data_IF_817894101380
#
_entry.id   IF_817894101380
#
_cell.length_a   1.000
_cell.length_b   1.000
_cell.length_c   1.000
_cell.angle_alpha   90.00
_cell.angle_beta   90.00
_cell.angle_gamma   90.00
#
_symmetry.space_group_name_H-M   'P 1'
#
loop_
_entity.id
_entity.type
_entity.pdbx_description
1 polymer ?
#
# COMPACT_ATOMS: atom_id res chain seq x y z
N UNK A 1 13.32 27.57 -13.37
CA UNK A 1 11.99 26.41 -14.90
C UNK A 1 12.85 25.27 -14.59
N UNK A 2 12.31 23.94 -14.43
CA UNK A 2 13.24 23.06 -14.59
C UNK A 2 11.72 22.19 -15.86
N UNK A 3 12.31 22.62 -16.67
CA UNK A 3 11.47 22.26 -18.04
C UNK A 3 11.79 20.81 -18.69
N UNK A 4 11.00 20.02 -18.88
CA UNK A 4 10.87 18.72 -19.55
C UNK A 4 11.34 18.88 -20.88
N UNK A 5 12.04 17.99 -20.68
CA UNK A 5 12.55 18.01 -22.75
C UNK A 5 12.86 16.71 -22.97
N UNK A 6 12.91 15.78 -22.30
CA UNK A 6 12.50 14.23 -23.12
C UNK A 6 11.87 13.49 -21.80
N UNK A 7 11.05 12.61 -22.46
CA UNK A 7 10.15 11.27 -21.36
C UNK A 7 10.46 9.87 -22.28
N UNK A 8 10.96 9.29 -21.69
CA UNK A 8 11.05 8.02 -22.34
C UNK A 8 10.52 6.95 -21.24
N UNK A 9 9.53 6.09 -22.05
CA UNK A 9 9.63 4.79 -20.84
C UNK A 9 9.83 3.01 -21.39
N UNK A 10 9.89 2.21 -20.85
CA UNK A 10 10.11 1.19 -21.18
C UNK A 10 9.43 -0.24 -20.22
N UNK A 11 9.54 -1.00 -21.10
CA UNK A 11 8.69 -2.26 -20.93
C UNK A 11 9.80 -2.92 -19.39
N UNK A 12 9.34 -3.37 -18.58
CA UNK A 12 10.66 -4.18 -17.46
C UNK A 12 9.59 -5.13 -16.52
N UNK A 13 10.25 -5.38 -15.60
CA UNK A 13 9.69 -7.09 -15.05
C UNK A 13 8.95 -6.21 -13.58
N UNK A 14 8.60 -6.65 -12.81
CA UNK A 14 7.72 -7.08 -11.44
C UNK A 14 8.53 -8.13 -10.72
N UNK A 15 8.13 -8.11 -9.69
CA UNK A 15 8.63 -9.00 -8.56
C UNK A 15 7.70 -10.26 -8.67
N UNK A 16 6.73 -9.92 -9.27
CA UNK A 16 6.62 -11.94 -10.27
C UNK A 16 6.82 -11.68 -11.17
N UNK A 17 7.55 -11.50 -11.93
CA UNK A 17 7.77 -12.07 -13.07
C UNK A 17 6.87 -11.53 -14.49
N UNK A 18 6.06 -10.52 -13.54
CA UNK A 18 5.14 -9.85 -14.60
C UNK A 18 5.94 -8.90 -15.64
N UNK A 19 5.43 -8.31 -16.83
CA UNK A 19 5.99 -7.03 -17.00
C UNK A 19 5.01 -5.36 -16.26
N UNK A 20 5.93 -4.77 -16.60
CA UNK A 20 5.19 -3.13 -16.02
C UNK A 20 5.86 -1.99 -16.44
N UNK A 21 5.60 -0.60 -16.16
CA UNK A 21 6.09 0.13 -17.08
C UNK A 21 7.46 1.03 -16.11
N UNK A 22 8.34 1.19 -16.79
CA UNK A 22 9.10 2.01 -16.35
C UNK A 22 9.16 3.73 -16.92
N UNK A 23 9.29 4.91 -16.15
CA UNK A 23 9.26 6.35 -17.05
C UNK A 23 10.51 6.57 -16.64
N UNK A 24 11.45 7.56 -17.45
CA UNK A 24 11.99 8.36 -17.65
C UNK A 24 11.88 9.99 -17.81
N UNK A 25 12.03 10.46 -17.24
CA UNK A 25 11.91 12.29 -17.80
C UNK A 25 13.02 13.19 -17.20
N UNK A 26 12.93 13.39 -18.51
CA UNK A 26 14.67 14.26 -18.23
C UNK A 26 13.95 16.06 -18.68
N UNK A 27 15.03 16.65 -17.63
CA UNK A 27 14.65 18.34 -17.58
C UNK A 27 16.21 18.81 -17.98
N UNK A 28 15.81 20.26 -18.54
CA UNK A 28 16.52 20.66 -19.16
C UNK A 28 18.01 21.42 -18.44
N UNK A 29 18.31 20.87 -17.35
CA UNK A 29 19.45 21.01 -16.40
C UNK A 29 20.13 19.47 -17.02
N UNK A 30 20.05 18.63 -17.75
CA UNK A 30 20.03 17.77 -17.85
C UNK A 30 19.82 16.00 -16.75
N UNK A 31 19.20 16.91 -15.63
CA UNK A 31 18.35 15.86 -14.53
C UNK A 31 17.78 14.84 -14.90
N UNK A 32 18.02 13.65 -14.54
CA UNK A 32 16.80 12.23 -14.70
C UNK A 32 16.25 12.07 -13.81
N UNK A 33 14.63 12.17 -13.81
CA UNK A 33 13.87 11.18 -12.66
C UNK A 33 13.60 10.12 -13.69
N UNK A 34 13.33 8.68 -12.30
CA UNK A 34 13.41 7.62 -13.11
C UNK A 34 11.63 7.02 -11.79
N UNK A 35 11.04 6.00 -12.40
CA UNK A 35 10.06 5.69 -10.91
C UNK A 35 8.87 3.96 -12.60
N UNK A 36 8.40 3.77 -11.48
CA UNK A 36 8.21 2.38 -11.99
C UNK A 36 6.58 2.24 -11.51
N UNK A 37 5.53 1.89 -12.36
CA UNK A 37 4.31 1.16 -11.87
C UNK A 37 4.24 0.10 -10.89
N UNK A 38 3.46 -0.02 -10.43
CA UNK A 38 3.57 -1.56 -9.22
C UNK A 38 1.98 -1.90 -9.81
N UNK A 39 1.97 -3.32 -9.69
CA UNK A 39 0.59 -4.20 -9.50
C UNK A 39 -0.21 -4.65 -9.05
N UNK A 40 -1.58 -4.47 -8.69
CA UNK A 40 -2.09 -5.43 -7.97
C UNK A 40 -2.19 -6.74 -8.20
N UNK A 41 -2.40 -7.93 -7.39
CA UNK A 41 -2.79 -9.41 -7.08
C UNK A 41 -4.78 -8.86 -7.36
N UNK A 42 -4.92 -8.90 -6.48
CA UNK A 42 -6.61 -8.29 -5.92
C UNK A 42 -6.51 -6.87 -6.10
N UNK A 43 -7.62 -7.01 -6.96
CA UNK A 43 -8.23 -5.41 -7.43
C UNK A 43 -9.28 -5.00 -7.11
N UNK A 44 -9.51 -3.83 -6.15
CA UNK A 44 -10.89 -3.37 -6.82
C UNK A 44 -11.08 -3.11 -7.58
N UNK A 45 -12.91 -3.54 -7.86
CA UNK A 45 -13.61 -3.14 -9.09
C UNK A 45 -13.51 -1.74 -9.61
N UNK A 46 -13.01 -0.51 -9.22
CA UNK A 46 -13.28 0.83 -9.20
C UNK A 46 -12.18 1.46 -9.45
N UNK A 47 -10.89 0.77 -9.04
CA UNK A 47 -9.31 1.50 -9.40
C UNK A 47 -9.52 1.86 -11.08
N UNK A 48 -8.63 3.00 -11.15
CA UNK A 48 -7.83 3.55 -12.70
C UNK A 48 -7.08 1.92 -13.81
N UNK A 49 -7.48 1.69 -14.58
CA UNK A 49 -7.27 0.70 -15.38
C UNK A 49 -6.00 1.18 -15.68
N UNK A 50 -5.18 -0.12 -15.45
CA UNK A 50 -4.10 -0.85 -15.31
C UNK A 50 -4.01 -1.65 -16.89
N UNK A 51 -3.38 -0.57 -17.92
CA UNK A 51 -3.46 -1.06 -19.32
C UNK A 51 -2.48 -2.12 -19.64
N UNK A 52 -3.43 -2.92 -20.05
CA UNK A 52 -2.55 -4.39 -20.41
C UNK A 52 -2.54 -4.58 -21.89
N UNK A 53 -2.08 -5.25 -22.94
CA UNK A 53 -1.75 -5.25 -24.35
C UNK A 53 -2.99 -6.56 -24.50
N UNK A 54 -3.31 -7.16 -23.82
CA UNK A 54 -4.14 -8.38 -24.19
C UNK A 54 -3.68 -9.26 -25.04
N UNK A 55 -2.57 -9.61 -25.31
CA UNK A 55 -1.88 -10.08 -26.66
C UNK A 55 -1.47 -11.34 -25.90
N UNK A 56 -2.46 -12.77 -26.02
CA UNK A 56 -2.07 -13.95 -24.99
C UNK A 56 -0.40 -14.53 -26.03
N UNK A 57 -0.02 -14.08 -27.00
CA UNK A 57 1.19 -14.66 -27.50
C UNK A 57 2.53 -14.06 -26.75
N UNK A 58 2.37 -13.12 -26.23
CA UNK A 58 3.76 -12.14 -25.57
C UNK A 58 2.68 -11.79 -23.80
N UNK A 59 3.82 -12.59 -23.20
CA UNK A 59 3.35 -12.48 -21.72
C UNK A 59 2.70 -12.94 -20.91
N UNK A 60 1.88 -13.92 -21.30
CA UNK A 60 0.48 -14.35 -21.29
C UNK A 60 -0.62 -13.20 -21.45
N UNK A 61 -0.77 -12.49 -22.25
CA UNK A 61 -1.73 -11.27 -22.44
C UNK A 61 -1.53 -9.78 -21.40
N UNK A 62 -0.28 -10.25 -20.75
CA UNK A 62 0.35 -9.06 -19.64
C UNK A 62 1.04 -8.17 -19.71
N UNK A 63 1.66 -8.15 -21.31
CA UNK A 63 2.11 -7.15 -21.91
C UNK A 63 1.86 -5.72 -21.63
N UNK A 64 3.09 -4.69 -21.34
CA UNK A 64 2.09 -3.47 -21.53
C UNK A 64 2.80 -2.66 -22.16
N UNK A 65 3.36 -2.58 -23.55
CA UNK A 65 3.78 -2.23 -24.46
C UNK A 65 2.94 -0.98 -25.56
N UNK A 66 1.65 -1.33 -25.45
CA UNK A 66 0.63 -0.05 -25.58
C UNK A 66 0.55 0.89 -24.68
N UNK A 67 0.56 1.04 -23.19
CA UNK A 67 1.12 1.83 -22.08
C UNK A 67 2.56 2.35 -22.56
N UNK A 68 3.52 1.89 -22.75
CA UNK A 68 4.87 2.64 -23.17
C UNK A 68 4.36 3.04 -24.38
N UNK A 69 4.29 2.69 -25.60
CA UNK A 69 3.96 3.83 -26.57
C UNK A 69 3.38 4.92 -26.64
N UNK A 70 2.08 5.06 -25.50
CA UNK A 70 1.41 5.93 -24.40
C UNK A 70 2.31 6.97 -23.98
N UNK A 71 3.17 6.42 -23.66
CA UNK A 71 4.18 7.65 -22.86
C UNK A 71 5.26 8.31 -23.64
N UNK A 72 5.39 7.33 -24.69
CA UNK A 72 6.42 7.90 -26.01
C UNK A 72 6.39 8.40 -26.67
N UNK A 73 4.86 8.50 -26.83
CA UNK A 73 3.99 9.48 -27.96
C UNK A 73 3.14 10.10 -27.13
N UNK A 74 2.12 10.17 -26.86
CA UNK A 74 0.86 11.19 -26.65
C UNK A 74 1.05 11.84 -25.58
N UNK A 75 1.84 11.05 -24.32
CA UNK A 75 2.36 11.70 -23.05
C UNK A 75 3.22 12.27 -23.49
N UNK A 76 4.32 12.01 -23.96
CA UNK A 76 5.35 13.03 -23.97
C UNK A 76 4.94 14.40 -24.69
N UNK A 77 4.92 14.29 -25.67
CA UNK A 77 3.97 15.59 -26.61
C UNK A 77 3.47 16.32 -25.88
N UNK A 78 2.75 16.09 -25.15
CA UNK A 78 1.81 17.07 -24.39
C UNK A 78 2.72 17.43 -22.92
N UNK A 79 3.76 16.97 -22.84
CA UNK A 79 4.56 17.66 -21.50
C UNK A 79 5.72 18.24 -21.87
N UNK A 80 6.38 17.75 -22.89
CA UNK A 80 7.35 18.67 -23.41
C UNK A 80 7.85 20.29 -23.50
N UNK A 81 8.05 20.75 -22.81
CA UNK A 81 8.29 22.11 -22.42
C UNK A 81 7.44 22.54 -21.30
N UNK A 82 6.92 22.11 -20.29
CA UNK A 82 6.20 22.16 -19.35
C UNK A 82 7.32 21.94 -17.97
N UNK A 83 7.20 23.14 -16.96
CA UNK A 83 7.74 22.66 -15.75
C UNK A 83 7.28 21.85 -15.33
N UNK A 84 8.42 21.02 -14.58
CA UNK A 84 8.59 19.79 -13.61
C UNK A 84 8.00 20.05 -12.16
N UNK A 85 8.71 21.74 -12.08
CA UNK A 85 8.25 21.80 -10.48
C UNK A 85 6.31 21.89 -10.09
N UNK A 86 5.70 22.52 -11.27
CA UNK A 86 4.54 22.75 -10.98
C UNK A 86 3.85 20.77 -11.49
N UNK A 87 4.10 20.30 -10.36
CA UNK A 87 2.84 18.45 -10.41
C UNK A 87 2.10 18.37 -10.93
N UNK A 88 0.80 19.32 -9.90
CA UNK A 88 -0.35 19.42 -10.59
C UNK A 88 -0.53 20.00 -12.03
N UNK A 89 -0.21 20.72 -12.82
CA UNK A 89 -0.32 21.26 -13.99
C UNK A 89 0.31 19.82 -14.98
N UNK A 90 1.53 19.31 -14.44
CA UNK A 90 1.77 17.88 -15.42
C UNK A 90 0.81 17.11 -15.03
N UNK A 91 0.60 16.42 -13.54
CA UNK A 91 -0.85 16.06 -13.97
C UNK A 91 -1.82 15.84 -14.41
N UNK A 92 -2.47 17.10 -14.51
CA UNK A 92 -4.21 17.64 -15.04
C UNK A 92 -3.88 17.76 -16.67
N UNK A 93 -2.50 17.78 -17.28
CA UNK A 93 -2.15 17.71 -18.70
C UNK A 93 -2.94 16.44 -18.94
N UNK A 94 -1.86 15.30 -18.32
CA UNK A 94 -2.12 13.71 -18.88
C UNK A 94 -3.90 13.17 -18.40
N UNK A 95 -4.35 13.80 -17.38
CA UNK A 95 -5.69 13.76 -17.06
C UNK A 95 -6.26 14.32 -18.27
N UNK A 96 -6.51 15.10 -18.69
CA UNK A 96 -7.03 15.86 -19.34
C UNK A 96 -6.43 15.54 -20.93
N UNK A 97 -5.80 14.99 -21.55
CA UNK A 97 -5.27 14.31 -22.86
C UNK A 97 -5.91 13.03 -22.92
N UNK A 98 -5.58 12.45 -21.65
CA UNK A 98 -6.60 11.09 -21.79
C UNK A 98 -7.95 11.39 -21.52
N UNK A 99 -8.55 12.15 -20.98
CA UNK A 99 -9.98 12.59 -21.17
C UNK A 99 -11.06 11.61 -20.35
N UNK A 100 -10.71 10.39 -19.85
CA UNK A 100 -11.33 9.51 -19.47
C UNK A 100 -11.69 8.92 -17.69
N UNK A 101 -12.50 8.68 -17.43
CA UNK A 101 -12.95 9.02 -16.18
C UNK A 101 -11.92 7.75 -15.25
N UNK A 102 -11.44 7.02 -15.68
CA UNK A 102 -10.62 5.64 -15.50
C UNK A 102 -9.25 5.42 -16.04
N UNK A 103 -8.86 6.34 -16.70
CA UNK A 103 -7.69 6.70 -17.60
C UNK A 103 -7.58 5.52 -18.16
N UNK A 104 -8.44 5.25 -18.62
CA UNK A 104 -8.42 4.16 -19.98
C UNK A 104 -7.84 4.10 -21.25
N UNK A 105 -7.62 5.36 -21.89
CA UNK A 105 -7.26 5.64 -22.84
C UNK A 105 -5.76 5.61 -23.01
N UNK A 106 -4.67 6.12 -21.40
CA UNK A 106 -3.42 5.82 -22.09
C UNK A 106 -2.96 4.80 -20.73
N UNK A 107 -3.53 4.60 -20.00
CA UNK A 107 -3.71 3.70 -18.58
C UNK A 107 -3.15 4.28 -17.32
N UNK A 108 -3.66 4.17 -16.67
CA UNK A 108 -2.68 4.58 -14.92
C UNK A 108 -1.22 4.19 -14.31
N UNK A 109 -1.18 3.23 -15.21
CA UNK A 109 0.17 2.91 -15.32
C UNK A 109 1.32 3.63 -15.88
N UNK A 110 0.72 4.02 -17.00
CA UNK A 110 1.50 5.21 -18.09
C UNK A 110 1.59 6.31 -16.89
N UNK A 111 0.56 6.83 -17.17
CA UNK A 111 0.30 8.39 -16.34
C UNK A 111 1.22 8.32 -15.05
N UNK A 112 0.87 7.46 -13.95
CA UNK A 112 1.46 7.48 -12.75
C UNK A 112 2.98 7.23 -13.13
N UNK A 113 3.44 6.33 -13.85
CA UNK A 113 5.13 6.22 -14.09
C UNK A 113 5.66 7.79 -14.23
N UNK A 114 5.05 8.39 -15.60
CA UNK A 114 5.44 10.01 -15.64
C UNK A 114 5.08 10.32 -14.47
N UNK A 115 4.08 10.51 -13.81
CA UNK A 115 4.30 11.49 -12.46
C UNK A 115 5.16 11.28 -11.58
N UNK A 116 5.11 10.18 -11.18
CA UNK A 116 6.35 10.11 -10.09
C UNK A 116 7.79 10.26 -10.53
N UNK A 117 8.37 9.78 -11.56
CA UNK A 117 9.34 10.73 -12.48
C UNK A 117 9.89 11.61 -12.49
N UNK A 118 8.07 12.30 -12.95
CA UNK A 118 8.50 13.87 -12.92
C UNK A 118 8.96 14.40 -11.55
N UNK A 119 8.17 13.87 -10.56
CA UNK A 119 8.54 14.30 -9.09
C UNK A 119 9.65 14.09 -8.28
N UNK A 120 10.45 12.90 -9.11
CA UNK A 120 11.45 12.55 -8.83
C UNK A 120 12.64 13.56 -9.73
N UNK A 121 12.23 13.63 -10.79
CA UNK A 121 13.76 15.03 -11.47
C UNK A 121 13.46 16.21 -10.87
N UNK A 122 12.27 16.83 -10.50
CA UNK A 122 11.70 18.28 -9.84
C UNK A 122 12.42 18.27 -8.77
N UNK A 123 12.43 17.22 -7.67
CA UNK A 123 13.50 16.89 -6.24
C UNK A 123 14.76 16.89 -6.60
N UNK A 124 15.38 16.37 -7.76
CA UNK A 124 16.91 16.47 -7.78
C UNK A 124 17.07 17.60 -8.92
N UNK A 125 16.48 18.08 -9.52
CA UNK A 125 16.74 19.68 -9.92
C UNK A 125 16.83 20.40 -8.98
N UNK A 126 16.00 20.80 -7.98
CA UNK A 126 16.07 21.67 -6.63
C UNK A 126 16.72 21.11 -5.76
N UNK A 127 17.56 19.85 -5.76
CA UNK A 127 18.24 19.74 -4.95
C UNK A 127 17.91 19.38 -3.63
N UNK A 128 16.87 18.99 -3.35
CA UNK A 128 16.10 18.41 -2.18
C UNK A 128 16.06 17.19 -2.18
N UNK A 129 15.63 16.10 -0.94
CA UNK A 129 15.42 14.76 -0.82
C UNK A 129 14.00 14.70 -1.60
N UNK A 130 13.68 13.24 -2.00
CA UNK A 130 12.03 13.93 -2.73
C UNK A 130 10.67 13.29 -1.41
N UNK A 131 11.36 12.74 -0.38
CA UNK A 131 10.07 13.22 0.58
C UNK A 131 10.19 14.75 1.05
N UNK A 132 10.70 15.43 1.14
CA UNK A 132 10.62 17.22 1.19
C UNK A 132 9.99 17.69 -0.65
N UNK A 133 10.13 17.52 -1.31
CA UNK A 133 9.91 17.74 -2.25
C UNK A 133 7.99 17.64 -1.63
N UNK A 134 7.97 16.16 -1.53
CA UNK A 134 6.35 15.62 -1.87
C UNK A 134 5.64 16.22 -0.27
N UNK A 135 6.38 16.71 0.70
CA UNK A 135 5.66 17.61 1.61
C UNK A 135 5.35 18.83 1.18
N UNK A 136 6.43 19.72 0.50
CA UNK A 136 5.75 20.86 -0.62
C UNK A 136 4.81 21.06 -1.13
N UNK A 137 4.80 19.52 -1.90
CA UNK A 137 3.41 19.64 -2.80
C UNK A 137 2.15 19.41 -2.18
N UNK A 138 2.82 18.84 -0.75
CA UNK A 138 1.32 18.14 0.39
C UNK A 138 1.30 19.75 1.31
N UNK A 139 1.95 20.00 1.44
CA UNK A 139 2.02 21.00 2.48
C UNK A 139 1.81 20.94 3.68
N UNK A 140 2.70 19.82 3.92
CA UNK A 140 3.14 19.04 5.39
C UNK A 140 3.90 20.00 6.02
N UNK A 141 4.07 20.15 7.22
CA UNK A 141 4.97 21.30 8.17
C UNK A 141 5.80 20.28 8.88
N UNK A 142 5.29 19.42 9.25
CA UNK A 142 5.74 18.48 10.36
C UNK A 142 5.97 16.92 9.82
N UNK A 143 7.14 16.35 9.33
CA UNK A 143 7.36 15.15 9.08
C UNK A 143 7.42 14.01 10.36
N UNK A 144 7.07 12.52 9.91
CA UNK A 144 6.89 12.00 10.71
C UNK A 144 7.64 10.80 10.52
N UNK A 145 8.65 9.51 11.00
CA UNK A 145 9.01 8.17 10.43
C UNK A 145 7.64 7.21 10.75
N UNK A 146 6.95 6.85 10.11
CA UNK A 146 5.48 5.99 9.69
C UNK A 146 6.10 4.46 10.62
N UNK A 147 4.75 3.94 11.32
CA UNK A 147 4.68 3.06 11.64
C UNK A 147 4.81 2.04 10.57
N UNK A 148 6.02 1.02 10.44
CA UNK A 148 5.35 -0.13 9.79
C UNK A 148 4.34 -1.12 10.04
N UNK A 149 3.08 -1.32 9.23
CA UNK A 149 2.69 -2.86 9.46
C UNK A 149 2.87 -4.15 8.36
N UNK A 150 4.27 -4.79 9.14
CA UNK A 150 4.68 -5.74 8.60
C UNK A 150 4.13 -7.21 8.19
N UNK A 151 3.54 -7.44 7.01
CA UNK A 151 3.01 -8.86 6.68
C UNK A 151 3.93 -9.79 7.35
N UNK A 152 4.25 -10.38 8.02
CA UNK A 152 4.79 -11.61 8.26
C UNK A 152 4.60 -13.49 8.27
N UNK A 153 2.77 -13.13 7.96
CA UNK A 153 2.05 -14.55 7.48
C UNK A 153 0.90 -14.14 6.67
N UNK A 154 0.93 -14.76 5.36
CA UNK A 154 0.38 -14.48 4.57
C UNK A 154 -0.91 -15.70 4.26
N UNK A 155 -2.04 -15.37 3.69
CA UNK A 155 -3.20 -16.17 3.19
C UNK A 155 -3.99 -15.94 2.57
N UNK A 156 -5.16 -16.10 1.73
CA UNK A 156 -5.67 -15.86 1.02
C UNK A 156 -5.32 -15.93 -0.77
N UNK A 157 -5.21 -14.87 -1.67
CA UNK A 157 -4.78 -14.74 -2.95
C UNK A 157 -3.33 -14.15 -2.73
N UNK A 158 -2.75 -13.90 -1.78
CA UNK A 158 -0.88 -13.96 -1.32
C UNK A 158 -0.35 -15.35 -1.23
N UNK A 159 -1.07 -16.24 -0.92
CA UNK A 159 -0.05 -17.78 -0.21
C UNK A 159 -1.38 -18.83 -1.30
N UNK A 160 -0.20 -19.63 -1.38
CA UNK A 160 -1.11 -21.09 -1.88
C UNK A 160 -1.20 -22.50 -0.77
N UNK A 161 -1.97 -21.69 0.17
CA UNK A 161 -2.83 -22.10 1.68
C UNK A 161 -4.05 -22.44 2.14
N UNK A 162 -4.74 -22.31 3.00
CA UNK A 162 -5.74 -22.65 3.44
C UNK A 162 -6.38 -21.99 4.33
N UNK A 163 -5.86 -20.76 4.87
CA UNK A 163 -5.98 -19.55 5.60
C UNK A 163 -6.79 -18.48 4.95
N UNK A 164 -7.77 -18.09 5.13
CA UNK A 164 -8.70 -17.08 4.29
C UNK A 164 -8.34 -15.55 4.63
N UNK A 165 -8.04 -15.66 5.75
CA UNK A 165 -7.65 -13.87 6.00
C UNK A 165 -5.76 -13.95 4.96
N UNK A 166 -6.15 -12.71 3.93
CA UNK A 166 -4.93 -12.50 3.48
C UNK A 166 -3.66 -12.34 3.91
N UNK A 167 -3.55 -11.48 5.14
CA UNK A 167 -2.27 -10.57 5.85
C UNK A 167 -2.86 -11.12 7.62
N UNK A 168 -1.42 -10.95 7.72
CA UNK A 168 -1.74 -11.11 9.39
C UNK A 168 0.11 -10.40 9.49
N UNK A 169 -0.26 -8.95 9.97
CA UNK A 169 0.68 -7.99 10.18
C UNK A 169 0.98 -7.55 11.69
N UNK A 170 2.01 -7.11 11.90
CA UNK A 170 2.93 -6.59 13.46
C UNK A 170 3.40 -5.46 13.27
N UNK A 171 2.97 -4.71 14.59
CA UNK A 171 3.03 -3.03 14.27
C UNK A 171 4.40 -2.83 15.65
N UNK A 172 5.20 -2.58 15.62
CA UNK A 172 6.17 -2.59 16.61
C UNK A 172 5.98 -0.67 17.34
N UNK A 173 5.40 -0.96 18.03
CA UNK A 173 4.21 0.37 18.33
C UNK A 173 5.24 1.17 19.92
N UNK A 174 5.78 0.29 20.44
CA UNK A 174 6.55 0.56 21.32
C UNK A 174 8.16 1.41 21.22
N UNK A 175 8.72 0.94 20.10
CA UNK A 175 9.89 1.62 18.90
C UNK A 175 9.99 2.96 19.75
N UNK A 176 11.30 3.38 19.55
CA UNK A 176 11.52 4.36 19.79
C UNK A 176 12.20 5.29 18.52
N UNK A 177 12.52 4.53 17.53
CA UNK A 177 12.36 4.91 16.17
C UNK A 177 12.34 3.62 15.19
N UNK A 178 12.55 4.28 13.94
CA UNK A 178 11.93 3.39 12.83
C UNK A 178 13.05 2.36 12.74
N UNK A 179 14.35 2.45 12.52
CA UNK A 179 15.48 1.13 13.11
C UNK A 179 14.93 0.18 13.89
N UNK A 180 14.85 0.44 15.12
CA UNK A 180 14.13 0.01 16.22
C UNK A 180 12.98 -1.00 16.12
N UNK A 181 12.18 -0.17 15.51
CA UNK A 181 10.80 -0.62 14.81
C UNK A 181 11.48 -2.21 14.04
N UNK A 182 12.20 -1.53 12.71
CA UNK A 182 12.69 -2.57 12.25
C UNK A 182 13.26 -3.86 12.41
N UNK A 183 14.51 -3.26 13.56
CA UNK A 183 15.22 -4.18 14.05
C UNK A 183 14.20 -5.34 14.52
N UNK A 184 12.94 -4.77 15.59
CA UNK A 184 11.93 -5.76 16.30
C UNK A 184 11.47 -6.43 15.23
N UNK A 185 10.96 -5.89 14.45
CA UNK A 185 10.11 -6.80 13.12
C UNK A 185 11.08 -8.01 12.41
N UNK A 186 12.28 -7.83 12.41
CA UNK A 186 13.07 -8.59 12.12
C UNK A 186 13.17 -9.96 12.76
N UNK A 187 13.79 -9.33 13.85
CA UNK A 187 13.74 -10.54 15.59
C UNK A 187 12.44 -11.57 15.48
N UNK A 188 10.68 -10.59 15.23
CA UNK A 188 9.95 -11.63 15.97
C UNK A 188 9.80 -12.60 14.12
N UNK A 189 9.84 -12.11 13.05
CA UNK A 189 10.25 -12.97 11.80
C UNK A 189 10.43 -13.82 11.56
N UNK A 190 11.63 -14.14 12.44
CA UNK A 190 12.70 -14.83 12.36
C UNK A 190 12.56 -15.85 13.38
N UNK A 191 12.24 -15.66 14.50
CA UNK A 191 11.34 -16.50 15.94
C UNK A 191 10.39 -17.21 15.02
N UNK A 192 9.14 -16.38 14.19
CA UNK A 192 8.34 -17.49 13.76
C UNK A 192 8.71 -18.40 12.59
N UNK A 193 9.61 -18.12 11.93
CA UNK A 193 10.48 -19.09 11.28
C UNK A 193 10.68 -20.01 11.98
N UNK A 194 10.96 -20.02 13.16
CA UNK A 194 11.50 -21.29 13.91
C UNK A 194 10.35 -21.87 14.71
N UNK A 195 9.14 -20.83 14.99
CA UNK A 195 8.20 -22.18 15.28
C UNK A 195 7.51 -22.79 14.44
N UNK A 196 7.67 -22.16 13.10
CA UNK A 196 6.94 -22.81 12.18
C UNK A 196 7.57 -24.17 11.89
N UNK A 197 9.13 -24.12 11.62
CA UNK A 197 9.73 -25.28 11.25
C UNK A 197 10.16 -26.39 12.14
N UNK A 198 9.80 -25.94 13.72
CA UNK A 198 9.59 -26.74 14.71
C UNK A 198 8.39 -27.78 14.87
N UNK A 199 7.42 -27.26 14.17
CA UNK A 199 6.48 -27.61 13.93
C UNK A 199 6.11 -28.57 12.62
N UNK A 200 7.55 -28.42 11.62
CA UNK A 200 7.27 -28.93 10.27
C UNK A 200 6.74 -28.25 9.29
N UNK A 201 5.69 -26.71 10.03
CA UNK A 201 5.42 -26.04 8.74
C UNK A 201 6.02 -25.48 7.36
N UNK A 202 5.56 -25.29 6.68
CA UNK A 202 6.20 -24.28 5.72
C UNK A 202 6.58 -23.20 6.29
N UNK A 203 8.06 -23.00 5.59
CA UNK A 203 8.56 -21.54 6.14
C UNK A 203 9.00 -20.82 4.46
N UNK A 204 8.42 -21.27 3.38
CA UNK A 204 8.12 -20.60 2.38
C UNK A 204 7.26 -19.76 2.44
N UNK A 205 7.74 -18.51 1.61
CA UNK A 205 7.16 -16.82 1.68
C UNK A 205 6.27 -16.74 0.10
N UNK A 206 5.04 -16.04 0.53
CA UNK A 206 4.23 -15.59 -0.52
C UNK A 206 4.97 -14.51 -1.18
N UNK A 207 3.81 -13.76 -2.30
CA UNK A 207 4.27 -12.47 -2.89
C UNK A 207 4.94 -11.59 -2.54
N UNK A 208 4.81 -11.63 -0.88
CA UNK A 208 4.84 -10.50 -0.01
C UNK A 208 5.89 -10.55 1.47
N UNK A 209 6.54 -11.36 1.21
CA UNK A 209 7.75 -12.34 2.05
C UNK A 209 6.88 -12.45 3.29
N UNK A 210 5.87 -12.74 3.53
CA UNK A 210 5.13 -13.06 4.80
C UNK A 210 5.39 -14.82 4.39
N UNK A 211 5.71 -15.62 5.77
CA UNK A 211 5.12 -17.27 5.47
C UNK A 211 4.06 -17.63 4.77
N UNK A 212 3.99 -18.32 4.33
CA UNK A 212 2.87 -19.14 4.24
C UNK A 212 1.96 -20.93 4.37
N UNK A 213 2.84 -20.99 5.71
CA UNK A 213 1.70 -21.83 6.14
C UNK A 213 0.39 -22.61 5.80
N UNK A 214 -0.01 -24.16 6.38
CA UNK A 214 -1.27 -24.57 6.38
C UNK A 214 -1.53 -24.51 8.19
N UNK A 215 -3.03 -23.65 8.09
CA UNK A 215 -3.20 -23.84 9.31
C UNK A 215 -4.86 -23.71 9.59
N UNK A 216 -4.77 -24.66 11.03
CA UNK A 216 -6.45 -24.78 11.12
C UNK A 216 -7.38 -23.94 11.08
N UNK A 217 -7.19 -22.57 11.17
CA UNK A 217 -8.38 -21.30 11.60
C UNK A 217 -7.13 -19.75 11.31
N UNK A 218 -8.04 -18.78 10.99
CA UNK A 218 -7.55 -17.50 11.21
C UNK A 218 -6.77 -17.15 12.68
N UNK A 219 -7.82 -17.79 13.73
CA UNK A 219 -7.08 -17.65 15.01
C UNK A 219 -5.97 -18.34 15.21
N UNK A 220 -5.59 -19.69 14.55
CA UNK A 220 -4.52 -20.52 14.92
C UNK A 220 -3.04 -19.55 14.26
N UNK A 221 -3.05 -18.31 13.15
CA UNK A 221 -2.47 -17.88 12.63
C UNK A 221 -2.15 -16.45 13.51
N UNK A 222 -2.84 -16.02 14.40
CA UNK A 222 -2.76 -15.24 15.23
C UNK A 222 -1.86 -15.67 16.80
N UNK A 223 -2.31 -16.87 17.25
CA UNK A 223 -1.86 -17.41 18.06
C UNK A 223 -0.07 -18.32 18.35
N UNK A 224 -0.09 -18.16 16.68
CA UNK A 224 1.64 -18.75 16.59
C UNK A 224 2.47 -17.45 16.05
N UNK A 225 2.05 -16.17 15.89
CA UNK A 225 2.32 -14.92 15.75
C UNK A 225 3.01 -14.47 17.04
N UNK A 226 1.86 -14.66 18.00
CA UNK A 226 1.40 -14.67 19.67
C UNK A 226 2.98 -15.38 20.06
N UNK A 227 2.97 -16.57 19.90
CA UNK A 227 4.01 -17.33 20.33
C UNK A 227 5.54 -16.65 19.78
N UNK A 228 5.66 -16.62 18.37
CA UNK A 228 6.52 -15.88 18.15
C UNK A 228 7.19 -14.16 18.61
N UNK A 229 6.40 -13.46 18.98
CA UNK A 229 6.39 -12.74 20.01
C UNK A 229 6.95 -12.61 20.77
N UNK A 230 6.63 -13.45 21.80
CA UNK A 230 7.01 -14.12 23.04
C UNK A 230 8.16 -14.38 23.18
N UNK A 231 8.80 -15.64 22.24
CA UNK A 231 9.90 -16.00 21.99
C UNK A 231 11.33 -14.55 21.62
N UNK A 232 10.86 -13.54 21.28
CA UNK A 232 11.55 -12.99 20.50
C UNK A 232 11.42 -11.67 21.98
N UNK A 233 11.19 -12.20 23.29
CA UNK A 233 11.14 -11.54 24.48
C UNK A 233 10.44 -9.85 24.50
N UNK A 234 9.26 -9.87 23.21
CA UNK A 234 8.64 -8.74 22.96
C UNK A 234 7.01 -8.89 23.58
N UNK A 235 6.40 -8.21 24.35
CA UNK A 235 5.06 -8.65 25.03
C UNK A 235 4.16 -7.72 24.11
N UNK A 236 2.93 -8.88 23.53
CA UNK A 236 1.45 -8.35 22.63
C UNK A 236 1.37 -8.30 23.30
N UNK A 237 0.48 -6.89 22.72
CA UNK A 237 -0.70 -5.62 23.01
C UNK A 237 0.06 -4.47 23.57
N UNK A 238 1.69 -4.45 24.49
CA UNK A 238 1.91 -3.29 24.55
C UNK A 238 3.20 -3.05 23.78
N UNK A 239 4.21 -3.97 23.37
CA UNK A 239 5.48 -3.70 22.67
C UNK A 239 4.57 -3.72 21.17
N UNK A 240 4.26 -5.05 20.56
CA UNK A 240 3.63 -5.61 19.65
C UNK A 240 1.92 -5.07 19.50
N UNK A 241 1.72 -4.62 18.22
CA UNK A 241 0.17 -4.69 17.69
C UNK A 241 -0.55 -5.36 16.75
N UNK A 242 -1.47 -5.75 16.18
CA UNK A 242 -1.96 -6.87 15.13
C UNK A 242 -2.50 -5.91 14.49
N UNK A 243 -2.33 -6.46 13.28
CA UNK A 243 -3.08 -5.70 11.97
C UNK A 243 -3.70 -6.83 11.25
N UNK A 244 -4.98 -6.80 10.74
CA UNK A 244 -5.36 -7.97 9.48
C UNK A 244 -5.41 -6.98 8.31
N UNK A 245 -5.21 -7.73 7.37
CA UNK A 245 -6.24 -7.75 5.84
C UNK A 245 -6.63 -8.71 5.22
N UNK A 246 -7.96 -8.28 5.72
CA UNK A 246 -9.00 -9.22 4.85
C UNK A 246 -9.68 -9.84 3.49
N UNK A 247 -9.51 -8.83 2.69
CA UNK A 247 -9.67 -9.07 1.17
C UNK A 247 -10.60 -9.25 1.40
N UNK A 248 -11.82 -8.96 2.02
CA UNK A 248 -12.97 -10.11 2.16
C UNK A 248 -13.71 -10.68 0.96
N UNK A 249 -13.95 -9.20 0.21
CA UNK A 249 -14.42 -8.87 -1.49
C UNK A 249 -14.06 -10.77 -1.99
N UNK A 250 -12.53 -11.23 -1.95
CA UNK A 250 -12.83 -12.38 -2.53
C UNK A 250 -13.14 -13.65 -2.16
N UNK A 251 -13.51 -13.49 -0.67
CA UNK A 251 -14.25 -14.67 -0.53
C UNK A 251 -16.18 -14.15 -0.20
N UNK A 252 -16.65 -13.23 -0.70
CA UNK A 252 -17.85 -12.69 -0.69
C UNK A 252 -18.43 -13.23 -1.71
N UNK A 253 -19.75 -14.12 -1.45
CA UNK A 253 -20.11 -14.60 -2.81
C UNK A 253 -21.65 -14.75 -2.44
N UNK A 254 -22.81 -14.71 -3.04
CA UNK A 254 -23.79 -14.58 -3.01
C UNK A 254 -24.97 -14.11 -1.88
N UNK A 255 -23.96 -12.65 -1.41
CA UNK A 255 -24.47 -12.02 0.04
C UNK A 255 -24.01 -12.74 1.19
N UNK A 256 -22.94 -13.44 1.42
CA UNK A 256 -22.52 -14.32 2.31
C UNK A 256 -21.03 -13.91 2.50
N UNK A 257 -20.23 -14.16 3.57
CA UNK A 257 -18.70 -14.68 3.64
C UNK A 257 -18.20 -15.76 3.84
N UNK A 258 -17.50 -16.44 2.97
CA UNK A 258 -17.10 -17.64 2.93
C UNK A 258 -15.70 -18.48 3.19
N UNK A 259 -15.79 -18.53 4.63
CA UNK A 259 -14.03 -18.96 5.16
C UNK A 259 -13.89 -20.47 4.87
N UNK A 260 -13.59 -20.49 3.71
CA UNK A 260 -13.34 -21.97 3.18
C UNK A 260 -12.28 -22.71 3.73
N UNK A 261 -11.42 -21.87 4.45
CA UNK A 261 -10.85 -22.78 5.19
C UNK A 261 -11.22 -23.25 6.85
N UNK A 262 -11.90 -22.43 6.93
CA UNK A 262 -12.28 -22.89 8.36
C UNK A 262 -14.05 -23.63 8.27
N UNK A 263 -14.30 -23.77 6.53
CA UNK A 263 -15.36 -24.73 6.55
C UNK A 263 -17.07 -23.93 7.00
N UNK A 264 -16.66 -22.10 7.24
CA UNK A 264 -18.05 -21.45 7.77
C UNK A 264 -18.74 -20.98 6.99
N UNK A 265 -19.69 -20.10 6.69
CA UNK A 265 -20.46 -18.87 5.81
C UNK A 265 -20.99 -17.89 6.90
N UNK A 266 -21.09 -16.78 6.84
CA UNK A 266 -21.41 -15.28 7.42
C UNK A 266 -22.64 -14.45 6.91
N UNK A 267 -23.43 -14.05 7.42
CA UNK A 267 -24.09 -12.76 6.74
C UNK A 267 -23.04 -11.90 6.98
N UNK A 268 -23.70 -10.55 6.60
CA UNK A 268 -22.27 -8.99 7.22
C UNK A 268 -21.93 -8.84 8.56
N UNK A 269 -23.41 -8.88 9.08
CA UNK A 269 -23.37 -8.88 10.78
C UNK A 269 -22.78 -9.77 11.18
N UNK A 270 -22.87 -11.45 11.03
CA UNK A 270 -21.99 -12.18 11.77
C UNK A 270 -20.51 -12.07 11.11
N UNK A 271 -19.87 -12.08 10.19
CA UNK A 271 -18.61 -11.40 10.12
C UNK A 271 -17.95 -10.61 10.69
N UNK A 272 -18.85 -9.74 10.44
CA UNK A 272 -18.72 -8.30 11.61
C UNK A 272 -18.20 -8.79 13.24
N UNK A 273 -19.06 -9.74 13.65
CA UNK A 273 -18.77 -10.05 14.43
C UNK A 273 -18.08 -11.35 15.27
N UNK A 274 -17.62 -11.82 13.99
CA UNK A 274 -16.53 -13.08 13.89
C UNK A 274 -14.74 -11.54 13.93
N UNK A 275 -14.97 -10.70 13.27
CA UNK A 275 -13.88 -10.32 13.50
C UNK A 275 -13.87 -9.52 15.07
N UNK A 276 -14.80 -8.91 15.56
CA UNK A 276 -15.19 -8.46 16.80
C UNK A 276 -14.78 -9.12 17.44
N UNK A 277 -14.91 -10.94 18.10
CA UNK A 277 -14.28 -11.81 18.69
C UNK A 277 -12.88 -11.90 18.76
N UNK A 278 -12.18 -11.78 17.33
CA UNK A 278 -10.99 -11.88 17.02
C UNK A 278 -9.79 -10.97 17.79
N UNK A 279 -10.87 -9.45 17.32
CA UNK A 279 -9.85 -8.41 18.20
C UNK A 279 -10.23 -8.22 19.76
N UNK A 280 -11.36 -9.03 20.32
CA UNK A 280 -11.37 -8.80 21.67
C UNK A 280 -10.41 -10.17 22.04
N UNK A 281 -10.43 -10.83 21.30
CA UNK A 281 -9.26 -11.99 21.87
C UNK A 281 -7.78 -11.85 21.52
N UNK A 282 -7.28 -11.20 20.83
CA UNK A 282 -6.10 -10.34 20.51
C UNK A 282 -5.75 -8.67 20.32
N UNK A 283 -4.76 -8.68 20.24
CA UNK A 283 -4.39 -7.09 20.27
C UNK A 283 -4.78 -6.74 19.07
N UNK A 284 -5.68 -6.66 18.30
CA UNK A 284 -5.90 -6.31 17.07
C UNK A 284 -6.28 -4.75 16.73
N UNK A 285 -5.69 -3.90 16.01
CA UNK A 285 -5.73 -2.30 16.15
C UNK A 285 -6.26 -1.86 15.16
N UNK A 286 -5.69 -2.65 13.96
CA UNK A 286 -6.00 -2.59 12.52
C UNK A 286 -6.75 -3.71 11.76
N UNK A 287 -7.81 -3.01 10.95
CA UNK A 287 -8.52 -3.88 10.07
C UNK A 287 -8.87 -3.57 8.46
N UNK A 288 -8.35 -3.78 7.34
CA UNK A 288 -8.14 -3.50 6.06
C UNK A 288 -9.19 -4.48 5.60
N UNK A 289 -10.16 -3.90 5.24
CA UNK A 289 -11.45 -4.76 4.30
C UNK A 289 -12.52 -5.46 4.78
N UNK A 290 -12.49 -5.29 5.95
CA UNK A 290 -13.30 -6.41 6.82
C UNK A 290 -14.41 -7.26 5.98
N UNK A 291 -14.66 -6.18 5.03
CA UNK A 291 -16.43 -6.56 4.56
C UNK A 291 -15.97 -6.49 2.93
N UNK A 292 -16.80 -6.67 2.01
CA UNK A 292 -16.68 -6.57 0.79
C UNK A 292 -17.10 -4.74 0.58
N UNK A 293 -16.28 -4.66 -0.56
CA UNK A 293 -16.43 -3.19 -1.72
C UNK A 293 -17.64 -3.04 -1.91
N UNK A 294 -18.29 -2.95 -1.85
CA UNK A 294 -19.46 -3.46 -2.21
C UNK A 294 -21.11 -3.28 -0.83
N UNK A 295 -20.89 -3.81 -0.07
CA UNK A 295 -21.35 -4.12 1.23
C UNK A 295 -21.44 -3.10 2.07
N UNK A 296 -21.96 -1.67 1.49
CA UNK A 296 -21.74 -0.08 2.66
C UNK A 296 -23.09 -0.47 3.78
N UNK A 297 -23.71 -1.28 3.96
CA UNK A 297 -24.61 -1.49 5.03
C UNK A 297 -23.63 -2.60 6.10
N UNK A 298 -23.51 -3.28 5.55
CA UNK A 298 -22.50 -4.39 6.45
C UNK A 298 -21.27 -3.68 6.88
N UNK A 299 -20.20 -2.70 6.21
CA UNK A 299 -19.53 -1.80 6.80
C UNK A 299 -19.72 -0.58 7.62
N UNK A 300 -21.32 0.35 7.45
CA UNK A 300 -22.09 0.72 8.49
C UNK A 300 -22.00 -0.38 9.86
N UNK A 301 -22.57 -1.23 10.17
CA UNK A 301 -22.38 -2.17 11.13
C UNK A 301 -21.34 -2.07 11.60
N UNK A 302 -20.38 -3.06 10.98
CA UNK A 302 -18.50 -2.98 11.79
C UNK A 302 -18.01 -1.72 11.88
N UNK A 303 -18.64 -0.82 11.18
CA UNK A 303 -17.92 0.48 12.16
C UNK A 303 -18.43 1.23 13.29
N UNK A 304 -19.38 0.97 13.30
CA UNK A 304 -20.34 1.04 14.52
C UNK A 304 -20.02 0.00 15.74
N UNK A 305 -19.67 -1.07 15.23
CA UNK A 305 -19.11 -2.29 16.18
C UNK A 305 -17.80 -2.04 16.71
N UNK A 306 -17.06 -1.82 16.05
CA UNK A 306 -15.51 -1.74 16.52
C UNK A 306 -14.41 -0.18 15.72
N UNK A 307 -15.58 0.24 15.16
CA UNK A 307 -14.98 1.92 14.70
C UNK A 307 -14.15 2.73 15.86
N UNK A 308 -14.43 2.51 17.16
CA UNK A 308 -14.04 3.49 18.36
C UNK A 308 -13.18 2.39 18.85
N UNK A 309 -12.64 1.71 18.67
CA UNK A 309 -11.39 0.92 19.21
C UNK A 309 -10.34 0.26 18.21
N UNK A 310 -10.84 0.40 16.77
CA UNK A 310 -9.90 -0.12 15.49
C UNK A 310 -10.00 0.54 14.69
N UNK A 311 -8.72 0.23 14.47
CA UNK A 311 -8.39 1.53 12.70
C UNK A 311 -9.54 0.64 11.75
N UNK A 312 -10.38 1.10 11.14
CA UNK A 312 -11.44 0.36 9.99
C UNK A 312 -11.13 1.26 8.78
N UNK A 313 -9.88 0.17 8.24
CA UNK A 313 -8.88 1.07 6.71
C UNK A 313 -9.61 0.26 5.68
N UNK A 314 -10.08 1.27 4.34
CA UNK A 314 -10.55 0.55 3.55
C UNK A 314 -9.48 1.17 2.02
N UNK A 315 -9.54 -0.53 1.54
CA UNK A 315 -8.48 -0.55 0.20
C UNK A 315 -9.80 -0.43 -0.84
N UNK A 316 -10.12 -1.93 -1.10
CA UNK A 316 -10.74 -1.90 -2.00
C UNK A 316 -12.49 -0.70 -1.85
N UNK A 317 -12.67 -0.88 -0.80
CA UNK A 317 -13.99 -0.19 -0.46
C UNK A 317 -13.67 1.41 -0.73
N UNK A 318 -12.15 2.04 -0.92
CA UNK A 318 -12.18 3.67 -1.15
C UNK A 318 -11.78 3.53 -2.58
N UNK A 319 -10.74 2.68 -2.88
CA UNK A 319 -9.47 3.06 -3.96
C UNK A 319 -8.74 3.93 -4.23
N UNK A 320 -8.26 4.79 -3.49
CA UNK A 320 -7.40 6.14 -3.21
C UNK A 320 -8.53 7.16 -4.09
N UNK A 321 -9.54 6.97 -3.93
CA UNK A 321 -10.71 7.61 -4.89
C UNK A 321 -11.37 8.76 -3.60
N UNK A 322 -11.03 10.36 -3.83
CA UNK A 322 -11.46 11.21 -3.41
C UNK A 322 -13.08 11.14 -3.14
N UNK A 323 -13.47 11.00 -4.08
CA UNK A 323 -15.49 10.93 -4.76
C UNK A 323 -16.03 9.20 -3.47
N UNK A 324 -15.12 8.91 -3.38
CA UNK A 324 -15.83 7.29 -2.79
C UNK A 324 -15.26 7.30 -1.60
N UNK A 325 -13.97 8.16 -1.34
CA UNK A 325 -13.27 8.27 0.41
C UNK A 325 -14.39 9.27 1.01
N UNK A 326 -14.87 10.82 0.08
CA UNK A 326 -16.09 11.32 0.97
C UNK A 326 -17.49 11.03 1.19
N UNK A 327 -18.44 10.07 0.00
CA UNK A 327 -18.91 9.26 1.01
C UNK A 327 -18.69 8.63 2.27
N UNK A 328 -17.80 7.93 2.72
CA UNK A 328 -17.37 7.42 3.10
C UNK A 328 -17.43 7.56 4.50
N UNK A 329 -16.62 9.35 4.25
CA UNK A 329 -16.73 10.42 5.36
C UNK A 329 -17.79 10.65 5.97
N UNK A 330 -18.73 11.07 4.96
CA UNK A 330 -20.37 11.70 5.23
C UNK A 330 -21.54 10.38 5.96
N UNK A 331 -20.79 9.32 5.66
CA UNK A 331 -21.88 8.24 5.95
C UNK A 331 -21.52 7.83 7.25
N UNK A 332 -20.69 8.17 7.75
CA UNK A 332 -19.14 7.60 8.87
C UNK A 332 -19.39 6.18 9.00
N UNK A 333 -18.30 5.73 7.39
CA UNK A 333 -18.27 4.58 7.20
C UNK A 333 -16.21 4.62 7.17
N UNK A 334 -15.99 3.70 8.29
CA UNK A 334 -14.48 3.59 8.52
C UNK A 334 -14.03 4.19 8.76
N UNK A 335 -12.86 4.64 8.96
CA UNK A 335 -11.76 5.55 9.26
C UNK A 335 -10.67 5.68 9.39
N UNK A 336 -9.68 4.90 7.98
CA UNK A 336 -9.08 4.93 7.64
C UNK A 336 -9.05 4.68 6.15
N UNK A 337 -7.66 5.23 5.63
CA UNK A 337 -7.83 4.69 4.06
C UNK A 337 -6.59 4.45 3.60
N UNK A 338 -6.81 3.22 2.89
CA UNK A 338 -5.70 2.66 2.36
C UNK A 338 -5.17 3.54 1.07
N UNK A 339 -3.78 3.61 1.21
CA UNK A 339 -3.26 4.66 -0.33
C UNK A 339 -2.27 4.12 -0.90
N UNK A 340 -3.00 3.80 -2.06
CA UNK A 340 -2.36 3.23 -3.32
C UNK A 340 -1.90 4.06 -4.68
N UNK A 341 -1.22 4.60 -4.77
CA UNK A 341 -0.96 5.37 -6.28
C UNK A 341 -1.78 5.27 -7.14
N UNK A 342 -1.11 3.55 -7.66
CA UNK A 342 -1.67 3.37 -8.69
C UNK A 342 -3.04 3.01 -8.76
N UNK A 343 -3.93 2.49 -7.84
CA UNK A 343 -5.37 2.81 -7.88
C UNK A 343 -5.77 3.77 -8.69
N UNK A 344 -5.36 5.11 -8.22
CA UNK A 344 -6.05 6.57 -8.75
C UNK A 344 -5.36 7.10 -9.83
N UNK A 345 -3.41 6.56 -10.22
CA UNK A 345 -2.66 6.81 -11.09
C UNK A 345 -2.02 8.11 -11.48
N UNK A 346 -2.30 8.96 -10.14
CA UNK A 346 -1.37 10.41 -10.32
C UNK A 346 -0.85 10.20 -8.90
N UNK A 347 0.40 11.15 -8.57
CA UNK A 347 0.47 11.73 -7.60
C UNK A 347 0.01 12.80 -6.88
N UNK A 348 -0.69 13.97 -7.73
CA UNK A 348 -1.43 15.01 -7.25
C UNK A 348 -2.94 14.40 -7.01
N UNK A 349 -3.33 13.64 -7.52
CA UNK A 349 -5.05 12.72 -6.97
C UNK A 349 -4.30 11.92 -5.77
N UNK A 350 -3.42 11.31 -5.43
CA UNK A 350 -3.19 10.81 -4.44
C UNK A 350 -2.74 11.80 -3.08
N UNK A 351 -1.71 12.67 -3.85
CA UNK A 351 -2.01 13.57 -1.95
C UNK A 351 -3.65 14.58 -1.80
N UNK A 352 -4.06 14.74 -2.59
CA UNK A 352 -5.17 15.35 -2.65
C UNK A 352 -6.38 13.96 -1.69
N UNK A 353 -6.08 12.65 -1.98
CA UNK A 353 -6.72 11.33 -1.13
C UNK A 353 -6.77 11.63 0.37
N UNK A 354 -4.95 11.51 0.49
CA UNK A 354 -4.20 11.81 1.62
C UNK A 354 -4.90 12.79 2.60
N UNK A 355 -4.87 14.07 1.98
CA UNK A 355 -5.32 15.25 2.77
C UNK A 355 -6.60 15.35 3.53
N UNK A 356 -7.64 14.95 1.80
CA UNK A 356 -8.48 14.97 2.52
C UNK A 356 -9.44 13.76 3.50
N UNK A 357 -8.52 12.77 3.70
CA UNK A 357 -8.51 11.79 4.92
C UNK A 357 -7.97 12.67 6.10
N UNK A 358 -6.58 12.94 6.02
CA UNK A 358 -6.57 13.66 7.45
C UNK A 358 -7.19 14.88 7.75
N UNK A 359 -8.11 15.47 6.73
CA UNK A 359 -8.49 16.63 6.83
C UNK A 359 -10.03 16.37 7.75
N UNK A 360 -10.75 15.04 7.50
CA UNK A 360 -11.63 14.70 7.81
C UNK A 360 -11.60 13.80 9.64
N UNK A 361 -10.34 13.69 9.76
CA UNK A 361 -9.89 13.00 11.29
C UNK A 361 -9.63 11.35 10.91
N UNK A 362 -9.57 10.64 9.73
CA UNK A 362 -8.67 9.41 9.64
C UNK A 362 -7.66 9.23 9.10
N UNK A 363 -7.23 8.42 9.84
CA UNK A 363 -5.75 8.30 9.09
C UNK A 363 -5.34 7.05 7.80
N UNK A 364 -4.60 7.79 7.77
CA UNK A 364 -4.26 7.43 6.08
C UNK A 364 -2.40 6.27 6.18
N UNK A 365 -3.02 5.19 5.11
CA UNK A 365 -1.62 4.00 5.40
C UNK A 365 -0.97 4.13 4.17
N UNK A 366 0.02 4.45 3.86
CA UNK A 366 1.07 4.23 2.26
C UNK A 366 1.03 2.70 2.29
N UNK A 367 0.89 2.41 1.32
CA UNK A 367 0.80 0.88 1.10
C UNK A 367 1.64 0.92 -0.35
N UNK A 368 2.30 -0.63 -0.56
CA UNK A 368 2.63 -1.15 -1.97
C UNK A 368 1.51 -1.95 -2.56
N UNK A 369 1.87 -2.72 -3.52
CA UNK A 369 0.79 -3.44 -4.04
C UNK A 369 2.04 -4.60 -4.25
N UNK A 370 1.19 -5.93 -4.61
CA UNK A 370 1.45 -7.51 -4.44
C UNK A 370 2.62 -7.39 -5.39
N UNK A 371 2.70 -7.04 -6.54
CA UNK A 371 3.68 -6.49 -7.76
C UNK A 371 4.32 -5.12 -7.67
N UNK A 372 5.71 -5.34 -7.14
CA UNK A 372 6.39 -4.59 -6.63
C UNK A 372 7.65 -4.27 -7.36
N UNK A 373 8.36 -3.60 -7.67
CA UNK A 373 9.60 -3.38 -8.40
C UNK A 373 10.92 -2.51 -6.83
N UNK A 374 12.33 -2.27 -7.71
CA UNK A 374 13.14 -1.54 -6.62
C UNK A 374 12.37 -0.59 -6.23
N UNK A 375 11.50 0.42 -6.55
CA UNK A 375 10.81 1.55 -6.84
C UNK A 375 10.53 2.07 -4.86
N UNK A 376 10.86 2.61 -4.39
CA UNK A 376 10.62 3.33 -3.51
C UNK A 376 9.89 4.20 -2.43
N UNK A 377 9.54 5.15 -3.66
CA UNK A 377 8.95 6.45 -3.98
C UNK A 377 8.11 6.09 -2.79
N UNK A 378 6.87 5.10 -2.01
CA UNK A 378 6.31 5.22 -1.33
C UNK A 378 6.73 5.53 0.40
N UNK A 379 8.12 5.06 0.53
CA UNK A 379 9.08 5.34 1.42
C UNK A 379 8.52 6.97 1.84
N UNK A 380 9.28 7.34 1.00
CA UNK A 380 9.28 8.83 0.85
C UNK A 380 8.01 9.62 0.99
N UNK A 381 7.12 9.10 0.35
CA UNK A 381 5.38 9.46 0.45
C UNK A 381 5.03 9.97 1.67
N UNK A 382 5.00 8.58 2.28
CA UNK A 382 5.07 8.09 3.94
C UNK A 382 5.74 9.19 4.34
N UNK A 383 7.19 9.75 4.35
CA UNK A 383 7.56 10.43 5.63
C UNK A 383 6.94 11.91 4.75
N UNK A 384 6.67 12.44 3.41
CA UNK A 384 6.44 13.56 3.08
C UNK A 384 5.16 13.89 3.30
N UNK A 385 4.08 13.09 3.61
CA UNK A 385 2.66 13.31 3.70
C UNK A 385 2.64 13.07 5.35
N UNK A 386 3.40 12.68 6.16
CA UNK A 386 2.88 12.82 7.58
C UNK A 386 1.75 11.78 7.94
N UNK A 387 2.02 10.91 6.81
CA UNK A 387 0.51 9.85 7.10
C UNK A 387 0.66 8.88 8.49
N UNK A 388 1.46 8.43 8.91
CA UNK A 388 1.96 8.33 10.15
C UNK A 388 2.07 6.89 10.00
N UNK A 389 1.54 6.31 9.05
CA UNK A 389 1.63 4.15 8.68
C UNK A 389 2.44 3.95 7.18
N UNK A 390 2.80 2.83 7.34
CA UNK A 390 2.73 2.29 5.95
C UNK A 390 2.71 0.80 6.27
N UNK A 391 2.45 0.38 5.30
CA UNK A 391 2.05 -1.24 4.85
C UNK A 391 2.89 -1.39 3.33
N UNK A 392 3.52 -1.88 3.57
CA UNK A 392 5.32 -3.06 2.60
C UNK A 392 5.69 -3.90 2.57
N UNK A 393 4.65 -4.79 2.78
CA UNK A 393 5.34 -6.73 3.28
C UNK A 393 6.14 -7.19 3.82
N UNK A 394 6.82 -7.73 4.14
CA UNK A 394 8.00 -8.52 5.17
C UNK A 394 9.06 -8.19 5.49
N UNK A 395 9.85 -8.75 5.88
CA UNK A 395 11.08 -8.24 6.62
C UNK A 395 12.28 -8.87 5.27
N UNK A 396 11.80 -9.62 4.11
CA UNK A 396 12.31 -9.80 3.06
C UNK A 396 11.96 -10.14 1.78
N UNK A 397 12.76 -10.26 0.67
CA UNK A 397 12.07 -9.92 -1.17
C UNK A 397 13.02 -8.24 -1.09
N UNK A 398 13.87 -8.51 -2.03
CA UNK A 398 14.77 -7.19 -2.31
C UNK A 398 13.52 -5.76 -2.80
N UNK A 399 12.35 -6.24 -3.14
CA UNK A 399 11.18 -5.64 -3.66
C UNK A 399 10.76 -4.41 -2.01
N UNK A 400 10.47 -5.43 -1.13
CA UNK A 400 10.04 -4.61 0.30
C UNK A 400 10.86 -4.18 0.96
N UNK A 401 11.92 -4.81 1.44
CA UNK A 401 12.85 -4.55 1.70
C UNK A 401 13.68 -3.17 1.03
N UNK A 402 13.82 -2.62 0.06
CA UNK A 402 13.88 -1.33 -0.54
C UNK A 402 13.12 0.07 -0.23
N UNK A 403 12.13 -0.41 0.54
CA UNK A 403 11.08 0.37 0.77
C UNK A 403 12.08 1.12 2.31
N UNK A 404 11.84 -0.07 3.07
CA UNK A 404 12.36 -0.61 4.84
C UNK A 404 13.94 0.77 4.76
N UNK A 405 14.82 0.04 3.55
CA UNK A 405 16.50 0.63 3.55
C UNK A 405 15.88 1.99 3.45
N UNK A 406 15.12 2.52 2.34
CA UNK A 406 14.61 3.86 2.30
C UNK A 406 13.93 4.95 3.51
N UNK A 407 13.38 4.23 4.36
CA UNK A 407 13.11 4.71 5.92
C UNK A 407 14.12 4.99 6.45
N UNK A 408 14.92 3.97 6.54
CA UNK A 408 16.15 3.90 7.47
C UNK A 408 17.51 5.02 7.10
N UNK A 409 17.45 4.96 5.20
CA UNK A 409 18.12 6.62 5.05
C UNK A 409 17.66 7.82 5.36
N UNK A 410 16.09 7.48 5.11
CA UNK A 410 15.27 8.97 5.49
C UNK A 410 15.43 9.58 7.32
N UNK A 411 15.32 8.47 7.64
CA UNK A 411 15.49 8.65 9.60
C UNK A 411 17.18 9.05 9.66
N UNK A 412 18.00 8.84 9.05
CA UNK A 412 19.08 8.63 9.37
C UNK A 412 19.47 10.72 8.86
N UNK A 413 18.84 10.94 7.93
CA UNK A 413 18.94 12.23 7.54
C UNK A 413 18.35 13.38 7.75
N UNK A 414 17.12 12.87 9.02
CA UNK A 414 16.25 13.48 9.40
C UNK A 414 16.41 13.83 11.07
N UNK A 415 16.76 12.48 11.48
CA UNK A 415 17.04 12.43 12.76
C UNK A 415 15.94 13.15 13.67
N UNK A 416 16.11 14.01 14.75
CA UNK A 416 14.99 13.91 15.87
C UNK A 416 13.63 15.05 14.96
N UNK A 417 13.80 15.43 13.64
CA UNK A 417 13.40 16.15 13.35
C UNK A 417 12.03 15.87 12.72
N UNK A 418 11.76 14.37 12.40
CA UNK A 418 11.25 13.37 12.28
C UNK A 418 11.14 12.23 13.46
N UNK A 419 9.95 12.35 13.85
CA UNK A 419 10.02 11.55 15.07
C UNK A 419 9.25 10.30 14.64
N UNK A 420 9.64 8.88 15.61
CA UNK A 420 8.47 7.96 15.17
C UNK A 420 7.79 7.59 16.86
N UNK A 421 6.65 8.01 16.08
CA UNK A 421 5.80 7.91 17.27
C UNK A 421 4.78 7.03 17.66
N UNK A 422 4.77 5.59 17.08
CA UNK A 422 4.50 4.73 17.35
C UNK A 422 3.30 4.10 18.00
N UNK A 423 2.37 3.92 19.06
CA UNK A 423 1.22 3.68 19.11
C UNK A 423 0.06 5.14 18.84
N UNK A 424 0.81 6.53 18.88
CA UNK A 424 0.07 7.67 18.39
C UNK A 424 -0.50 8.12 17.19
N UNK A 425 0.52 6.91 16.24
CA UNK A 425 0.06 7.23 14.88
C UNK A 425 -1.63 6.37 14.41
N UNK A 426 -1.64 5.45 15.57
CA UNK A 426 -2.81 4.52 15.04
C UNK A 426 -3.90 5.14 15.82
N UNK A 427 -3.84 6.34 16.12
CA UNK A 427 -5.41 6.98 17.26
C UNK A 427 -5.19 8.10 16.26
#
# INVERSE_FOLDING_TARGET
MSEIIDIRAFEVMDSRGNPTVMAEVTLDDDTVGVAYAPSGASTGSREALELRDADPSRYLGKGVLTAVANVNGPIRECLIGHDAIDQRAVDQRMLDADGTPNKSKYGANAILAVSLATARAAAQSAKIPLYQHIANLAGTTQLTMPVPMMNILNGGEHADNNVDIQEFMIQPVSATSFAEALRVGAEIFHNLKKVLGARGMATSVGDEGGFAPDLPSNAAALEIIAEAVGNAGYVLGQDITLALDCAASEFYREGEYHLSGEGRSFSSEGFSDYLADLAAAHPIVSIEDGLDESDWAGWTYLTQQLGGKVQLVGDDLFVTNTSILKRGIDENIGNSILIKFNQIGSLSETLDAIKMAQDAGFTAVISHRSGETEDATIADLAVGTGAGQIKTGSLCRSDRVAKYNRLLRIEAELGMTAPYRGRAELE
#
